data_IF_950108490114
#
_entry.id   IF_950108490114
#
_cell.length_a   1.000
_cell.length_b   1.000
_cell.length_c   1.000
_cell.angle_alpha   90.00
_cell.angle_beta   90.00
_cell.angle_gamma   90.00
#
_symmetry.space_group_name_H-M   'P 1'
#
loop_
_entity.id
_entity.type
_entity.pdbx_description
1 polymer ?
#
# COMPACT_ATOMS: atom_id res chain seq x y z
N UNK A 1 1.25 -21.60 -20.50
CA UNK A 1 0.63 -20.55 -20.45
C UNK A 1 1.87 -20.11 -19.63
N UNK A 2 2.60 -18.91 -20.75
CA UNK A 2 3.98 -17.87 -20.16
C UNK A 2 3.04 -17.09 -18.98
N UNK A 3 3.91 -17.33 -17.81
CA UNK A 3 2.79 -15.95 -17.01
C UNK A 3 3.76 -14.54 -17.06
N UNK A 4 3.38 -13.61 -16.44
CA UNK A 4 3.73 -11.91 -16.95
C UNK A 4 5.12 -12.44 -16.36
N UNK A 5 5.77 -12.11 -17.52
CA UNK A 5 7.43 -12.01 -16.98
C UNK A 5 7.98 -10.91 -16.82
N UNK A 6 8.11 -10.44 -15.85
CA UNK A 6 8.72 -9.06 -15.41
C UNK A 6 10.32 -8.89 -15.97
N UNK A 7 10.28 -7.42 -16.80
CA UNK A 7 11.50 -7.69 -18.00
C UNK A 7 12.23 -6.50 -17.02
N UNK A 8 13.21 -6.99 -16.08
CA UNK A 8 14.47 -6.14 -15.83
C UNK A 8 15.70 -6.07 -16.31
N UNK A 9 16.22 -4.83 -16.50
CA UNK A 9 17.35 -5.15 -17.42
C UNK A 9 17.78 -4.12 -16.31
N UNK A 10 19.34 -3.78 -16.24
CA UNK A 10 20.42 -2.85 -15.50
C UNK A 10 20.03 -1.90 -16.53
N UNK A 11 20.48 -0.57 -16.62
CA UNK A 11 20.94 0.97 -17.30
C UNK A 11 21.73 1.32 -16.46
N UNK A 12 22.21 2.48 -17.39
CA UNK A 12 23.42 3.22 -16.94
C UNK A 12 23.03 4.21 -15.86
N UNK A 13 21.85 4.36 -15.17
CA UNK A 13 21.23 4.90 -14.05
C UNK A 13 20.55 4.40 -13.47
N UNK A 14 20.13 2.84 -13.01
CA UNK A 14 19.45 2.30 -12.19
C UNK A 14 18.89 1.18 -13.25
N UNK A 15 17.45 0.71 -12.76
CA UNK A 15 16.94 -0.43 -13.04
C UNK A 15 16.02 -0.36 -14.18
N UNK A 16 15.56 -0.68 -15.35
CA UNK A 16 14.23 -0.46 -16.19
C UNK A 16 13.53 -2.00 -15.84
N UNK A 17 12.14 -1.52 -15.74
CA UNK A 17 11.36 -2.85 -15.84
C UNK A 17 10.15 -2.47 -17.27
N UNK A 18 9.75 -3.47 -17.37
CA UNK A 18 8.55 -3.30 -18.38
C UNK A 18 7.63 -4.57 -18.26
N UNK A 19 6.37 -4.04 -17.66
CA UNK A 19 5.44 -4.87 -17.57
C UNK A 19 3.88 -3.98 -17.86
N UNK A 20 4.27 -4.66 -19.11
CA UNK A 20 2.61 -3.93 -19.56
C UNK A 20 1.36 -4.84 -19.36
N UNK A 21 0.81 -3.79 -18.77
CA UNK A 21 -0.85 -4.01 -18.81
C UNK A 21 -1.71 -3.92 -17.28
N UNK A 22 -0.36 -4.33 -16.61
CA UNK A 22 -0.68 -4.79 -14.81
C UNK A 22 0.08 -3.99 -14.33
N UNK A 23 0.51 -3.01 -14.85
CA UNK A 23 1.62 -2.07 -13.73
C UNK A 23 1.55 -0.76 -14.24
N UNK A 24 0.78 0.16 -13.62
CA UNK A 24 0.99 1.73 -13.90
C UNK A 24 1.06 2.37 -12.00
N UNK A 25 1.66 3.07 -12.41
CA UNK A 25 2.05 4.48 -11.29
C UNK A 25 1.30 4.80 -10.31
N UNK A 26 0.57 5.72 -11.53
CA UNK A 26 -0.64 6.32 -11.24
C UNK A 26 -1.70 6.05 -10.46
N UNK A 27 -2.39 4.77 -11.05
CA UNK A 27 -3.40 4.02 -10.46
C UNK A 27 -3.50 3.19 -9.05
N UNK A 28 -2.09 3.01 -9.02
CA UNK A 28 -1.25 2.45 -7.81
C UNK A 28 -0.90 3.75 -6.56
N UNK A 29 -0.84 5.01 -6.98
CA UNK A 29 -0.66 6.36 -6.21
C UNK A 29 -1.96 6.68 -5.90
N UNK A 30 -2.57 6.67 -6.74
CA UNK A 30 -4.24 7.25 -6.84
C UNK A 30 -5.25 6.13 -5.76
N UNK A 31 -4.92 4.96 -5.62
CA UNK A 31 -5.63 3.88 -5.32
C UNK A 31 -5.80 4.00 -3.70
N UNK A 32 -5.57 4.84 -2.72
CA UNK A 32 -5.64 5.10 -1.56
C UNK A 32 -4.92 4.42 -0.77
N UNK A 33 -4.07 3.49 -0.93
CA UNK A 33 -3.37 2.14 -0.58
C UNK A 33 -1.90 2.80 0.38
N UNK A 34 -1.67 3.72 -0.68
CA UNK A 34 -0.13 4.17 0.04
C UNK A 34 -0.13 5.70 0.03
N UNK A 35 0.49 6.44 1.19
CA UNK A 35 0.80 7.69 1.02
C UNK A 35 1.88 8.13 0.69
N UNK A 36 3.11 7.35 0.79
CA UNK A 36 4.69 7.32 0.18
C UNK A 36 4.67 7.66 -0.60
N UNK A 37 4.00 7.28 -2.17
CA UNK A 37 4.45 7.34 -3.22
C UNK A 37 3.59 9.04 -4.05
N UNK A 38 4.75 9.75 -4.29
CA UNK A 38 4.75 11.17 -4.28
C UNK A 38 5.01 11.24 -6.25
N UNK A 39 4.01 11.58 -6.58
CA UNK A 39 4.48 12.05 -8.58
C UNK A 39 5.02 13.11 -8.03
N UNK A 40 5.76 13.69 -9.09
CA UNK A 40 6.77 14.58 -9.64
C UNK A 40 5.81 15.23 -10.79
N UNK A 41 6.91 16.50 -11.09
CA UNK A 41 6.55 17.57 -12.15
C UNK A 41 7.03 16.72 -13.72
N UNK A 42 8.04 16.26 -13.39
CA UNK A 42 8.33 15.23 -14.98
C UNK A 42 7.75 14.32 -15.39
N UNK A 43 6.77 13.39 -14.34
CA UNK A 43 5.84 12.75 -15.23
C UNK A 43 6.14 11.31 -14.19
N UNK A 44 7.37 11.54 -13.39
CA UNK A 44 7.95 10.50 -12.53
C UNK A 44 7.34 10.35 -11.01
N UNK A 45 8.14 9.81 -10.24
CA UNK A 45 7.59 9.41 -8.69
C UNK A 45 8.35 9.11 -7.98
N UNK A 46 8.51 9.18 -6.47
CA UNK A 46 9.38 8.93 -5.57
C UNK A 46 8.72 8.13 -4.67
N UNK A 47 8.98 6.89 -4.67
CA UNK A 47 8.67 6.11 -3.74
C UNK A 47 9.98 5.80 -2.23
N UNK A 48 8.93 5.89 -0.82
CA UNK A 48 9.89 5.41 0.32
C UNK A 48 9.15 4.60 0.87
N UNK A 49 9.78 3.76 1.30
CA UNK A 49 9.56 2.70 2.73
C UNK A 49 10.62 2.47 3.31
N UNK A 50 10.43 2.32 4.24
CA UNK A 50 11.24 2.23 6.12
C UNK A 50 12.37 3.48 5.88
N UNK A 51 13.79 2.92 5.04
CA UNK A 51 14.91 3.71 5.39
C UNK A 51 15.11 4.05 3.83
N UNK A 52 14.13 4.03 2.96
CA UNK A 52 14.42 3.85 1.74
C UNK A 52 14.09 4.74 0.45
N UNK A 53 14.29 5.51 -0.38
CA UNK A 53 13.69 6.21 -1.02
C UNK A 53 14.08 5.98 -2.34
N UNK A 54 13.53 5.95 -3.42
CA UNK A 54 13.89 5.73 -5.04
C UNK A 54 13.22 7.10 -5.43
N UNK A 55 13.69 7.55 -6.76
CA UNK A 55 13.19 8.24 -7.84
C UNK A 55 12.76 7.30 -9.14
N UNK A 56 11.56 7.34 -9.57
CA UNK A 56 10.86 6.43 -10.55
C UNK A 56 10.25 7.21 -11.63
N UNK A 57 11.50 7.21 -13.23
CA UNK A 57 11.25 7.80 -13.90
C UNK A 57 10.11 6.87 -15.39
N UNK A 58 9.27 7.58 -15.92
CA UNK A 58 9.25 6.83 -17.14
C UNK A 58 10.35 6.53 -18.12
N UNK A 59 10.38 4.69 -18.16
CA UNK A 59 11.34 4.53 -19.27
C UNK A 59 10.81 4.43 -20.81
N UNK A 60 11.60 3.56 -21.52
CA UNK A 60 11.12 3.24 -23.05
C UNK A 60 9.86 1.94 -23.16
N UNK A 61 9.11 2.26 -23.91
CA UNK A 61 8.36 0.92 -24.58
C UNK A 61 7.15 0.92 -23.08
N UNK A 62 6.90 2.33 -22.83
CA UNK A 62 5.85 2.61 -21.63
C UNK A 62 6.38 1.64 -20.31
N UNK A 63 7.83 1.68 -20.17
CA UNK A 63 8.02 0.81 -18.97
C UNK A 63 8.72 2.00 -17.58
N UNK A 64 9.44 1.95 -16.74
CA UNK A 64 9.63 2.30 -15.52
C UNK A 64 11.17 2.23 -15.44
N UNK A 65 12.01 3.40 -14.95
CA UNK A 65 13.47 3.68 -14.57
C UNK A 65 13.44 3.76 -13.24
N UNK A 66 13.58 2.55 -12.52
CA UNK A 66 13.95 3.00 -10.72
C UNK A 66 15.30 3.62 -10.73
N UNK A 67 16.12 4.44 -10.04
CA UNK A 67 16.98 4.84 -10.32
C UNK A 67 17.88 4.72 -8.45
N UNK A 68 18.52 3.39 -8.35
CA UNK A 68 18.74 2.63 -7.63
C UNK A 68 19.76 1.64 -8.00
N UNK A 69 20.26 1.16 -7.19
CA UNK A 69 21.53 0.07 -7.32
C UNK A 69 20.28 -1.25 -7.51
N UNK A 70 20.71 -2.02 -8.54
CA UNK A 70 19.90 -2.88 -8.77
C UNK A 70 19.96 -4.31 -7.81
N UNK A 71 20.67 -4.13 -6.65
CA UNK A 71 20.42 -5.31 -5.41
C UNK A 71 19.43 -4.93 -4.80
N UNK A 72 19.59 -3.39 -4.26
CA UNK A 72 18.53 -2.60 -3.64
C UNK A 72 16.59 -2.50 -4.39
N UNK A 73 16.94 -2.45 -5.92
CA UNK A 73 15.95 -2.64 -6.44
C UNK A 73 15.16 -4.60 -6.25
N UNK A 74 16.00 -5.24 -6.17
CA UNK A 74 15.74 -6.72 -6.17
C UNK A 74 15.16 -6.83 -4.72
N UNK A 75 15.87 -6.26 -3.52
CA UNK A 75 15.44 -6.51 -2.33
C UNK A 75 14.53 -6.09 -1.88
N UNK A 76 14.40 -4.62 -1.85
CA UNK A 76 13.72 -3.52 -1.69
C UNK A 76 12.29 -3.67 -2.41
N UNK A 77 12.22 -3.02 -3.60
CA UNK A 77 11.52 -2.43 -4.61
C UNK A 77 10.35 -3.25 -5.38
N UNK A 78 11.39 -4.25 -5.53
CA UNK A 78 10.36 -5.52 -6.28
C UNK A 78 9.49 -6.10 -5.54
N UNK A 79 10.10 -6.37 -4.18
CA UNK A 79 8.84 -7.15 -3.16
C UNK A 79 7.77 -6.02 -2.66
N UNK A 80 8.01 -4.56 -2.79
CA UNK A 80 7.32 -3.62 -2.40
C UNK A 80 6.52 -3.53 -3.28
N UNK A 81 6.61 -3.38 -4.65
CA UNK A 81 5.51 -3.21 -5.53
C UNK A 81 5.10 -4.46 -6.14
N UNK A 82 5.43 -5.69 -5.09
CA UNK A 82 4.73 -7.45 -5.84
C UNK A 82 5.39 -7.57 -7.09
N UNK A 83 6.60 -6.88 -7.17
CA UNK A 83 6.41 -7.58 -9.04
C UNK A 83 6.89 -9.18 -9.47
N UNK A 84 6.92 -9.77 -8.54
CA UNK A 84 6.86 -11.21 -8.76
C UNK A 84 5.44 -12.02 -8.75
N UNK A 85 4.39 -11.11 -8.43
CA UNK A 85 3.35 -12.20 -8.51
C UNK A 85 2.25 -11.61 -10.31
N UNK A 86 2.05 -12.66 -10.64
CA UNK A 86 1.57 -12.91 -11.84
C UNK A 86 -0.15 -12.07 -11.74
N UNK A 87 -0.14 -10.92 -11.99
CA UNK A 87 -1.47 -10.31 -11.75
C UNK A 87 -2.21 -10.09 -13.21
N UNK A 88 -1.83 -10.81 -14.08
CA UNK A 88 -2.45 -10.96 -15.48
C UNK A 88 -3.27 -12.33 -15.44
N UNK A 89 -2.52 -13.40 -14.60
CA UNK A 89 -3.40 -14.57 -14.08
C UNK A 89 -4.62 -14.20 -12.76
N UNK A 90 -4.07 -13.22 -12.28
CA UNK A 90 -4.90 -12.68 -11.87
C UNK A 90 -6.77 -12.27 -12.21
N UNK A 91 -6.22 -11.44 -12.89
CA UNK A 91 -7.26 -10.77 -14.30
C UNK A 91 -7.70 -11.76 -14.86
N UNK A 92 -6.96 -12.88 -15.58
CA UNK A 92 -7.85 -13.81 -16.37
C UNK A 92 -8.81 -14.47 -15.17
N UNK A 93 -8.63 -14.88 -14.16
CA UNK A 93 -9.54 -15.74 -13.47
C UNK A 93 -10.94 -14.98 -13.14
N UNK A 94 -10.92 -13.27 -13.33
CA UNK A 94 -11.74 -12.49 -13.13
C UNK A 94 -12.76 -12.17 -14.40
N UNK A 95 -11.79 -12.81 -15.09
CA UNK A 95 -12.53 -12.23 -16.81
C UNK A 95 -14.39 -12.74 -17.00
N UNK A 96 -14.67 -13.61 -16.46
CA UNK A 96 -15.77 -13.99 -16.21
C UNK A 96 -17.10 -13.34 -15.62
N UNK A 97 -16.42 -11.99 -14.55
CA UNK A 97 -17.30 -11.46 -14.32
C UNK A 97 -17.35 -9.97 -14.45
N UNK A 98 -19.28 -9.71 -15.31
CA UNK A 98 -19.05 -8.41 -16.00
C UNK A 98 -18.40 -7.42 -15.33
N UNK A 99 -18.68 -7.21 -14.12
CA UNK A 99 -18.35 -6.06 -13.20
C UNK A 99 -16.58 -5.79 -12.65
N UNK A 100 -16.17 -6.86 -12.84
CA UNK A 100 -14.54 -6.85 -12.30
C UNK A 100 -13.79 -7.08 -13.89
N UNK A 101 -14.48 -7.31 -15.13
CA UNK A 101 -13.69 -7.10 -16.56
C UNK A 101 -14.22 -5.34 -16.81
N UNK A 102 -14.96 -4.61 -16.41
CA UNK A 102 -14.69 -3.28 -16.35
C UNK A 102 -13.95 -2.80 -15.46
N UNK A 103 -13.76 -2.96 -13.89
CA UNK A 103 -12.81 -2.14 -13.38
C UNK A 103 -11.27 -2.95 -13.74
N UNK A 104 -11.06 -4.07 -14.70
CA UNK A 104 -9.69 -4.30 -14.67
C UNK A 104 -9.24 -3.52 -16.25
N UNK A 105 -10.51 -2.86 -16.84
CA UNK A 105 -10.27 -2.48 -18.10
C UNK A 105 -9.97 -0.62 -17.18
N UNK A 106 -10.94 -0.31 -16.28
CA UNK A 106 -10.32 0.50 -15.66
C UNK A 106 -8.89 1.10 -14.75
N UNK A 107 -8.94 0.01 -14.55
CA UNK A 107 -7.65 -0.03 -13.07
C UNK A 107 -6.70 -0.89 -12.86
N UNK A 108 -6.66 -2.03 -14.53
CA UNK A 108 -5.98 -2.98 -14.02
C UNK A 108 -4.40 -2.88 -13.89
N UNK A 109 -3.69 -1.56 -14.34
CA UNK A 109 -2.44 -1.64 -13.38
C UNK A 109 -2.23 -0.77 -12.07
N UNK A 110 -3.10 -1.40 -11.78
CA UNK A 110 -2.90 -1.72 -9.98
C UNK A 110 -2.07 -2.66 -9.39
N UNK A 111 -1.08 -2.75 -7.89
CA UNK A 111 -0.57 -4.18 -7.53
C UNK A 111 -1.36 -3.62 -6.17
N UNK A 112 -1.36 -4.56 -5.25
CA UNK A 112 -1.34 -4.51 -4.12
C UNK A 112 0.16 -4.63 -3.25
N UNK A 113 0.27 -3.36 -3.10
CA UNK A 113 1.56 -3.17 -2.44
C UNK A 113 1.97 -3.21 -0.93
N UNK A 114 3.50 -3.72 -0.84
CA UNK A 114 3.57 -4.74 0.48
C UNK A 114 4.50 -3.71 1.43
N UNK A 115 3.99 -2.74 2.19
CA UNK A 115 4.36 -1.65 2.73
C UNK A 115 4.23 -1.43 4.36
N UNK A 116 5.42 -0.96 5.24
CA UNK A 116 5.61 -1.32 6.11
C UNK A 116 4.57 -1.83 7.21
N UNK A 117 4.37 -2.84 8.07
CA UNK A 117 3.23 -3.07 9.33
C UNK A 117 3.00 -1.62 10.14
N UNK A 118 4.38 -1.16 10.73
CA UNK A 118 3.77 -0.11 11.56
C UNK A 118 3.36 0.86 10.81
N UNK A 119 3.90 1.38 9.88
CA UNK A 119 3.45 2.50 8.82
C UNK A 119 2.08 2.22 8.70
N UNK A 120 1.49 0.98 7.85
CA UNK A 120 0.20 1.06 7.83
C UNK A 120 -0.56 0.95 9.30
N UNK A 121 -0.53 0.68 10.08
CA UNK A 121 -1.29 0.47 11.62
C UNK A 121 -1.77 1.90 11.74
N UNK A 122 -0.79 2.79 11.94
CA UNK A 122 -0.34 4.49 12.12
C UNK A 122 -1.30 4.92 10.99
N UNK A 123 -1.00 4.61 9.54
CA UNK A 123 -1.94 5.17 8.25
C UNK A 123 -3.41 4.94 8.10
N UNK A 124 -3.92 3.49 8.68
CA UNK A 124 -5.10 3.16 8.82
C UNK A 124 -5.99 3.42 10.01
N UNK A 125 -5.41 3.49 11.61
CA UNK A 125 -5.57 4.33 12.54
C UNK A 125 -6.23 5.92 11.95
N UNK A 126 -4.93 6.57 10.89
CA UNK A 126 -5.53 7.89 10.60
C UNK A 126 -6.34 8.51 9.53
N UNK A 127 -6.75 7.03 9.18
CA UNK A 127 -7.22 7.10 7.99
C UNK A 127 -9.18 7.07 8.12
N UNK A 128 -9.59 6.18 9.80
CA UNK A 128 -10.85 6.61 10.39
C UNK A 128 -11.43 7.48 10.22
N UNK A 129 -12.68 7.84 9.49
CA UNK A 129 -13.59 8.64 9.39
C UNK A 129 -12.64 10.03 9.06
N UNK A 130 -11.68 9.90 7.79
CA UNK A 130 -11.42 11.08 7.46
C UNK A 130 -10.97 10.88 5.86
N UNK A 131 -10.50 11.73 4.77
CA UNK A 131 -10.36 11.93 3.95
C UNK A 131 -9.04 12.02 3.30
N UNK A 132 -8.39 11.28 2.18
CA UNK A 132 -7.01 11.20 1.53
C UNK A 132 -6.22 12.37 1.52
N UNK A 133 -7.03 13.79 1.35
CA UNK A 133 -6.19 14.83 1.05
C UNK A 133 -5.24 15.08 2.79
N UNK A 134 -6.36 14.78 3.65
CA UNK A 134 -6.00 14.94 4.96
C UNK A 134 -5.26 13.89 6.14
N UNK A 135 -5.12 12.68 5.41
CA UNK A 135 -4.60 11.58 5.81
C UNK A 135 -3.41 11.75 5.90
N UNK A 136 -2.98 12.31 4.22
CA UNK A 136 -1.88 12.18 3.36
C UNK A 136 -0.77 13.71 4.46
N UNK A 137 -1.78 14.45 4.54
CA UNK A 137 -1.16 15.96 5.28
C UNK A 137 -0.38 15.30 6.54
N UNK A 138 -1.37 14.73 7.56
CA UNK A 138 -1.49 14.19 8.78
C UNK A 138 0.10 13.33 8.87
N UNK A 139 -0.03 12.41 7.46
CA UNK A 139 1.55 11.42 7.56
C UNK A 139 2.45 12.30 7.02
N UNK A 140 2.55 13.16 6.33
CA UNK A 140 3.70 13.86 5.82
C UNK A 140 3.87 14.72 7.10
N UNK A 141 3.14 15.19 8.03
CA UNK A 141 3.67 16.09 9.50
C UNK A 141 4.68 15.23 10.28
N UNK A 142 4.07 13.76 10.18
CA UNK A 142 4.45 12.79 11.12
C UNK A 142 5.95 12.86 10.87
N UNK A 143 6.18 12.58 9.58
CA UNK A 143 8.02 12.31 8.62
C UNK A 143 7.79 13.40 8.92
N UNK A 144 7.93 14.76 8.53
CA UNK A 144 8.90 15.75 8.68
C UNK A 144 9.24 16.10 9.94
N UNK A 145 8.10 16.15 10.73
CA UNK A 145 8.71 16.34 12.55
C UNK A 145 9.53 14.93 13.08
N UNK A 146 8.84 14.17 12.95
CA UNK A 146 10.02 12.96 13.65
C UNK A 146 10.08 12.08 12.99
N UNK A 147 10.30 11.72 11.31
CA UNK A 147 11.15 10.82 10.70
C UNK A 147 12.75 11.47 10.42
N UNK A 148 12.88 10.32 9.80
CA UNK A 148 14.58 10.30 9.54
C UNK A 148 15.06 11.25 8.16
N UNK A 149 15.66 12.19 7.95
CA UNK A 149 15.74 12.26 6.94
C UNK A 149 16.51 11.65 6.08
N UNK A 150 16.29 11.56 4.23
CA UNK A 150 16.74 10.35 3.57
C UNK A 150 17.34 11.01 2.53
N UNK A 151 17.11 12.12 2.43
CA UNK A 151 18.07 12.53 0.92
C UNK A 151 16.87 13.32 0.14
N UNK A 152 16.80 14.33 -0.64
CA UNK A 152 16.89 15.53 -1.67
C UNK A 152 16.48 15.12 -3.00
N UNK A 153 15.23 14.91 -3.69
CA UNK A 153 14.70 14.89 -5.22
C UNK A 153 14.35 15.66 -5.35
N UNK A 154 14.52 16.85 -6.31
CA UNK A 154 13.68 17.73 -7.26
C UNK A 154 13.35 19.11 -6.17
N UNK A 155 14.53 19.11 -5.29
CA UNK A 155 14.54 19.91 -4.22
C UNK A 155 13.50 19.79 -3.24
N UNK A 156 12.94 18.75 -3.15
CA UNK A 156 11.98 18.15 -1.69
C UNK A 156 12.92 17.19 -0.63
N UNK A 157 12.80 17.78 0.33
CA UNK A 157 13.43 16.77 1.31
C UNK A 157 12.37 15.42 1.78
N UNK A 158 12.86 14.35 1.73
CA UNK A 158 12.09 12.99 2.29
C UNK A 158 12.67 12.75 3.44
N UNK A 159 11.58 12.18 3.85
CA UNK A 159 12.01 11.62 5.21
C UNK A 159 11.54 10.12 5.62
N UNK A 160 11.82 9.49 6.31
CA UNK A 160 11.47 7.65 6.69
C UNK A 160 9.79 8.52 7.36
N UNK A 161 9.27 7.38 7.79
CA UNK A 161 8.03 6.99 8.42
C UNK A 161 8.25 6.71 10.06
N UNK A 162 8.16 7.45 10.84
CA UNK A 162 8.58 7.66 12.26
C UNK A 162 8.35 6.47 13.05
N UNK A 163 9.40 5.56 13.58
CA UNK A 163 9.89 4.39 14.24
C UNK A 163 8.81 4.48 15.28
N UNK A 164 8.20 3.50 16.15
CA UNK A 164 7.18 3.78 17.37
C UNK A 164 8.46 4.68 18.68
N UNK A 165 9.67 4.35 18.57
CA UNK A 165 10.19 5.35 19.51
C UNK A 165 11.03 6.10 19.14
N UNK A 166 10.48 6.40 18.04
CA UNK A 166 10.96 8.08 17.65
C UNK A 166 9.15 8.75 18.28
N UNK A 167 8.11 8.03 18.39
CA UNK A 167 6.64 8.95 18.35
C UNK A 167 6.90 8.70 20.13
N UNK A 168 6.97 8.12 20.89
CA UNK A 168 7.01 7.59 21.80
C UNK A 168 7.78 8.72 22.95
N UNK A 169 6.01 9.12 23.86
CA UNK A 169 6.48 10.19 24.33
C UNK A 169 6.00 11.96 23.82
N UNK A 170 6.05 12.09 22.38
CA UNK A 170 5.66 12.91 21.60
C UNK A 170 4.62 13.50 21.60
N UNK A 171 4.56 15.11 21.48
CA UNK A 171 3.48 15.74 21.54
C UNK A 171 2.90 15.63 19.67
N UNK A 172 1.72 14.79 19.31
CA UNK A 172 1.45 14.92 18.29
C UNK A 172 0.64 15.50 17.40
N UNK A 173 0.12 16.99 18.57
CA UNK A 173 -0.54 17.61 18.06
C UNK A 173 -0.27 18.66 16.55
N UNK A 174 0.39 18.89 15.99
CA UNK A 174 0.90 19.14 14.61
C UNK A 174 0.52 18.68 13.64
N UNK A 175 0.63 17.20 13.78
CA UNK A 175 0.09 16.54 12.49
C UNK A 175 -1.67 15.64 12.81
N UNK A 176 -2.33 17.06 13.45
CA UNK A 176 -3.91 17.54 13.81
C UNK A 176 -4.81 16.20 13.81
N UNK A 177 -4.31 14.77 14.65
CA UNK A 177 -5.23 13.79 14.21
C UNK A 177 -6.47 13.15 14.73
N UNK A 178 -6.76 14.44 15.65
CA UNK A 178 -7.78 14.77 16.73
C UNK A 178 -7.86 13.20 17.70
N UNK A 179 -9.00 12.48 17.80
CA UNK A 179 -8.88 11.59 18.95
C UNK A 179 -7.80 10.32 18.52
N UNK A 180 -7.56 10.11 17.17
CA UNK A 180 -7.01 8.93 16.92
C UNK A 180 -5.79 9.54 17.46
N UNK A 181 -4.90 10.78 17.75
CA UNK A 181 -3.81 10.84 18.17
C UNK A 181 -3.64 10.34 19.81
N UNK A 182 -4.59 9.47 20.38
CA UNK A 182 -4.46 8.86 21.24
C UNK A 182 -4.16 7.18 21.22
N UNK A 183 -4.90 6.90 20.34
CA UNK A 183 -4.68 5.58 19.63
C UNK A 183 -3.22 5.36 19.30
N UNK A 184 -2.94 6.32 18.15
CA UNK A 184 -1.36 6.21 17.58
C UNK A 184 -0.20 6.44 18.70
N UNK A 185 -0.29 7.33 19.96
CA UNK A 185 0.39 7.48 20.96
C UNK A 185 0.82 6.07 21.63
N UNK A 186 -1.17 5.06 22.12
CA UNK A 186 -0.83 3.90 22.26
C UNK A 186 -0.22 2.78 21.52
N UNK A 187 -0.11 2.74 20.37
CA UNK A 187 0.60 2.09 19.47
C UNK A 187 2.15 2.29 19.45
N UNK A 188 2.61 3.64 19.73
CA UNK A 188 3.77 3.75 19.70
C UNK A 188 4.26 3.06 21.38
N UNK A 189 3.88 2.67 21.97
CA UNK A 189 4.24 1.96 23.53
C UNK A 189 5.06 0.50 23.43
N UNK A 190 4.15 0.06 22.18
CA UNK A 190 4.77 -1.50 21.70
C UNK A 190 5.99 -1.58 21.12
N UNK A 191 6.85 -2.41 21.33
CA UNK A 191 8.13 -2.17 20.92
C UNK A 191 8.14 -2.79 19.64
N UNK A 192 9.53 -2.84 18.99
CA UNK A 192 9.35 -3.48 17.67
C UNK A 192 9.35 -4.92 17.43
N UNK A 193 9.43 -5.76 18.79
CA UNK A 193 9.45 -7.37 18.94
C UNK A 193 7.97 -7.40 18.77
N UNK A 194 7.35 -6.82 19.29
CA UNK A 194 5.67 -7.41 19.29
C UNK A 194 5.38 -6.96 17.65
N UNK A 195 5.60 -5.68 17.09
CA UNK A 195 5.58 -5.81 15.55
C UNK A 195 6.09 -7.11 14.63
N UNK A 196 7.37 -7.13 14.76
CA UNK A 196 7.84 -8.76 14.23
C UNK A 196 7.64 -10.03 14.73
N UNK A 197 7.06 -10.07 16.27
CA UNK A 197 6.20 -11.07 16.28
C UNK A 197 4.32 -11.50 15.52
N UNK A 198 3.90 -9.93 15.19
CA UNK A 198 2.85 -10.19 14.56
C UNK A 198 3.10 -10.28 13.05
N UNK A 199 3.71 -10.08 12.74
CA UNK A 199 4.22 -10.53 11.30
C UNK A 199 4.71 -11.80 10.93
N UNK A 200 4.91 -12.55 12.00
CA UNK A 200 4.91 -14.52 11.96
C UNK A 200 3.96 -14.83 12.30
N UNK A 201 2.46 -14.37 12.85
CA UNK A 201 1.18 -14.95 13.30
C UNK A 201 0.60 -15.43 11.83
N UNK A 202 0.20 -16.59 12.13
CA UNK A 202 -0.72 -17.19 10.86
C UNK A 202 -2.43 -16.25 11.09
N UNK A 203 -3.04 -15.88 10.06
CA UNK A 203 -3.75 -14.97 9.59
C UNK A 203 -5.11 -14.59 10.37
N UNK A 204 -5.62 -15.44 11.30
CA UNK A 204 -6.51 -15.70 12.14
C UNK A 204 -5.83 -15.20 13.47
N UNK A 205 -4.86 -15.21 14.35
CA UNK A 205 -4.37 -14.79 15.02
C UNK A 205 -3.75 -13.21 14.70
N UNK A 206 -3.18 -13.45 13.38
CA UNK A 206 -2.80 -11.94 13.41
C UNK A 206 -3.66 -10.87 13.56
N UNK A 207 -4.92 -11.10 12.80
CA UNK A 207 -6.11 -10.35 12.92
C UNK A 207 -6.59 -10.48 14.27
N UNK A 208 -6.88 -11.33 15.24
CA UNK A 208 -7.47 -11.29 16.37
C UNK A 208 -6.24 -10.36 17.35
N UNK A 209 -5.42 -10.91 16.81
CA UNK A 209 -4.36 -9.73 17.77
C UNK A 209 -4.56 -8.06 17.64
N UNK A 210 -4.83 -7.98 16.16
CA UNK A 210 -4.94 -6.41 15.58
C UNK A 210 -6.29 -5.83 15.93
N UNK A 211 -7.42 -6.70 16.60
CA UNK A 211 -8.95 -6.35 16.66
C UNK A 211 -8.53 -6.35 18.38
N UNK A 212 -7.62 -6.57 19.14
CA UNK A 212 -7.72 -6.64 20.02
C UNK A 212 -6.75 -5.38 20.53
N UNK A 213 -6.22 -4.64 19.49
CA UNK A 213 -5.52 -3.12 19.91
C UNK A 213 -6.52 -2.43 19.76
N UNK A 214 -6.21 -1.12 20.58
CA UNK A 214 -7.36 -0.15 20.87
C UNK A 214 -7.12 0.55 19.31
N UNK A 215 -8.83 1.05 19.04
CA UNK A 215 -8.75 2.24 18.14
C UNK A 215 -8.58 1.10 16.42
N UNK A 216 -8.03 -0.14 16.63
CA UNK A 216 -8.14 -1.08 15.42
C UNK A 216 -9.95 -1.40 15.54
N UNK A 217 -10.30 -1.83 14.65
CA UNK A 217 -11.59 -2.32 14.64
C UNK A 217 -11.41 -3.61 12.90
N UNK A 218 -12.91 -4.23 12.68
CA UNK A 218 -12.66 -5.24 11.99
C UNK A 218 -11.89 -4.50 10.46
N UNK A 219 -12.18 -3.59 9.86
CA UNK A 219 -12.43 -2.80 8.51
C UNK A 219 -10.29 -2.37 8.38
N UNK A 220 -10.09 -1.95 9.47
CA UNK A 220 -8.75 -1.50 10.20
C UNK A 220 -7.59 -2.56 10.33
N UNK A 221 -8.25 -3.80 11.11
CA UNK A 221 -7.39 -4.95 10.83
C UNK A 221 -7.71 -5.29 9.55
N UNK A 222 -7.83 -5.71 8.84
CA UNK A 222 -7.97 -5.97 7.48
C UNK A 222 -7.54 -5.02 6.31
N UNK A 223 -7.60 -3.71 6.75
CA UNK A 223 -6.88 -2.95 5.88
C UNK A 223 -5.09 -3.17 5.86
N UNK A 224 -4.89 -3.27 7.53
CA UNK A 224 -3.41 -3.60 8.10
C UNK A 224 -2.56 -5.11 7.82
N UNK A 225 -3.98 -5.85 8.10
CA UNK A 225 -3.81 -7.47 7.01
C UNK A 225 -3.28 -7.60 5.37
N UNK A 226 -3.78 -6.47 4.87
CA UNK A 226 -3.43 -6.66 3.14
C UNK A 226 -2.15 -5.91 3.02
N UNK A 227 -2.47 -4.65 3.61
CA UNK A 227 -1.20 -3.69 2.95
C UNK A 227 -0.26 -3.90 4.03
N UNK A 228 -0.56 -4.00 5.21
CA UNK A 228 1.17 -4.06 6.15
C UNK A 228 1.90 -5.39 6.20
N UNK A 229 1.12 -6.42 6.56
CA UNK A 229 1.30 -8.24 6.02
C UNK A 229 0.96 -8.71 4.75
N UNK A 230 0.23 -8.05 4.11
CA UNK A 230 0.39 -8.69 2.59
C UNK A 230 -0.03 -9.55 2.21
N UNK A 231 -1.65 -10.04 3.21
CA UNK A 231 -2.28 -11.16 3.49
C UNK A 231 -3.16 -11.04 2.14
N UNK A 232 -3.40 -11.27 1.01
CA UNK A 232 -4.36 -11.32 -0.36
C UNK A 232 -5.32 -12.01 0.03
N UNK A 233 -6.06 -12.51 0.89
CA UNK A 233 -6.80 -13.00 1.34
C UNK A 233 -7.87 -12.16 2.15
N UNK A 234 -7.12 -11.24 3.02
CA UNK A 234 -7.84 -10.19 3.78
C UNK A 234 -8.65 -9.05 2.57
N UNK A 235 -9.89 -9.16 3.12
CA UNK A 235 -11.28 -8.18 2.18
C UNK A 235 -11.44 -6.76 2.26
N UNK A 236 -11.21 -5.80 3.01
CA UNK A 236 -11.26 -4.61 3.55
C UNK A 236 -12.41 -4.44 3.03
N UNK A 237 -14.00 -4.62 4.30
CA UNK A 237 -15.09 -3.85 3.24
C UNK A 237 -15.48 -2.05 4.25
N UNK A 238 -15.35 -1.49 3.43
CA UNK A 238 -15.75 0.22 3.49
C UNK A 238 -16.96 0.45 3.14
N UNK A 239 -17.35 1.61 3.09
CA UNK A 239 -19.11 2.16 2.62
C UNK A 239 -18.91 1.95 1.07
N UNK A 240 -18.00 1.69 0.65
CA UNK A 240 -18.10 1.64 -1.12
C UNK A 240 -17.95 0.22 -1.65
N UNK A 241 -17.19 -0.34 -0.78
CA UNK A 241 -17.40 -1.78 -1.41
C UNK A 241 -18.88 -2.71 -0.40
N UNK A 242 -19.29 -2.48 0.66
CA UNK A 242 -20.38 -2.38 0.75
C UNK A 242 -21.71 -2.23 -0.24
N UNK A 243 -21.43 -0.82 -0.42
CA UNK A 243 -22.40 -0.32 -1.42
C UNK A 243 -22.36 -0.86 -2.64
N UNK A 244 -20.93 -1.54 -3.48
CA UNK A 244 -20.93 -2.27 -4.79
C UNK A 244 -21.59 -3.62 -4.56
N UNK A 245 -21.30 -4.43 -3.03
CA UNK A 245 -21.80 -5.30 -3.57
C UNK A 245 -23.32 -5.86 -3.05
N UNK A 246 -23.85 -4.83 -2.49
CA UNK A 246 -25.42 -4.71 -2.59
C UNK A 246 -26.03 -4.25 -4.22
N UNK A 247 -25.71 -3.09 -4.76
CA UNK A 247 -25.92 -2.51 -6.05
C UNK A 247 -25.44 -3.67 -7.40
N UNK A 248 -24.71 -4.05 -7.38
CA UNK A 248 -24.14 -5.47 -8.24
C UNK A 248 -23.86 -6.49 -7.87
N UNK A 249 -23.94 -6.68 -7.01
CA UNK A 249 -24.23 -8.26 -6.53
C UNK A 249 -25.54 -8.90 -5.79
N UNK A 250 -26.03 -7.66 -4.99
CA UNK A 250 -27.28 -8.15 -4.33
C UNK A 250 -27.53 -8.49 -3.04
N UNK A 251 -26.12 -8.25 -2.26
CA UNK A 251 -25.75 -8.78 -1.49
C UNK A 251 -24.64 -9.78 -1.03
N UNK A 252 -24.52 -10.36 -2.49
CA UNK A 252 -24.35 -12.17 -2.13
C UNK A 252 -22.62 -12.14 -3.20
N UNK A 253 -22.07 -10.90 -2.85
CA UNK A 253 -20.30 -11.34 -2.96
C UNK A 253 -19.72 -12.04 -1.95
N UNK A 254 -19.10 -13.11 -2.54
CA UNK A 254 -18.09 -14.24 -1.86
C UNK A 254 -16.59 -13.73 -2.24
N UNK A 255 -15.94 -13.29 -1.68
CA UNK A 255 -14.81 -13.12 -2.00
C UNK A 255 -13.93 -14.55 -1.39
N UNK A 256 -14.33 -15.43 -1.25
CA UNK A 256 -13.39 -16.13 -0.83
C UNK A 256 -12.70 -17.52 -2.46
N UNK A 257 -14.24 -16.89 -3.06
CA UNK A 257 -13.90 -17.75 -4.49
C UNK A 257 -12.42 -16.92 -5.53
N UNK A 258 -12.06 -15.54 -4.76
CA UNK A 258 -10.64 -15.08 -5.44
C UNK A 258 -9.75 -15.91 -4.40
N UNK A 259 -9.53 -16.78 -3.46
CA UNK A 259 -8.40 -17.10 -2.78
C UNK A 259 -7.10 -17.07 -3.41
N UNK A 260 -6.20 -16.31 -2.61
CA UNK A 260 -4.99 -15.70 -2.84
C UNK A 260 -4.61 -14.67 -3.33
N UNK A 261 -5.85 -14.01 -3.94
CA UNK A 261 -5.76 -12.13 -4.40
C UNK A 261 -7.30 -11.50 -4.12
N UNK A 262 -8.00 -12.24 -3.32
CA UNK A 262 -9.21 -11.25 -2.36
C UNK A 262 -9.13 -9.66 -2.64
N UNK A 263 -8.05 -9.45 -1.81
CA UNK A 263 -7.15 -8.49 -1.87
C UNK A 263 -7.18 -7.28 -2.86
N UNK A 264 -6.39 -8.25 -4.39
CA UNK A 264 -6.88 -7.65 -5.22
C UNK A 264 -7.97 -7.12 -5.92
N UNK A 265 -9.15 -7.79 -5.83
CA UNK A 265 -9.90 -7.59 -6.25
C UNK A 265 -10.73 -6.40 -6.05
N UNK A 266 -10.82 -6.52 -4.48
CA UNK A 266 -11.23 -5.33 -3.41
C UNK A 266 -10.70 -3.50 -4.16
N UNK A 267 -8.82 -4.09 -4.28
CA UNK A 267 -8.67 -2.70 -4.72
C UNK A 267 -9.30 -2.26 -5.97
N UNK A 268 -9.50 -2.92 -7.39
CA UNK A 268 -9.89 -2.96 -8.21
C UNK A 268 -11.44 -2.52 -8.29
N UNK A 269 -12.25 -2.99 -7.33
CA UNK A 269 -13.41 -2.67 -7.02
C UNK A 269 -13.72 -1.03 -6.65
N UNK A 270 -12.54 -0.44 -5.91
CA UNK A 270 -12.88 0.64 -5.70
C UNK A 270 -12.63 1.60 -6.76
N UNK A 271 -11.53 1.03 -7.38
CA UNK A 271 -11.16 2.56 -8.75
C UNK A 271 -12.10 2.77 -9.59
N UNK A 272 -13.12 1.75 -9.56
CA UNK A 272 -14.37 1.28 -10.49
C UNK A 272 -15.71 1.83 -9.93
N UNK A 273 -15.58 2.32 -9.00
CA UNK A 273 -17.06 2.78 -8.28
C UNK A 273 -16.34 4.24 -7.77
#
# INVERSE_FOLDING_TARGET
MSGEKVICRRVSDGVLINIPHTFDLKQIADSGQCFRLTALQDGGYVAVTDMKLVKITPGTNGGYVFHCPYDEFRDVWMPYFDLSADYEAYQQKMAGDPFLREAIAAGGGIRVLRQNLWEMVVTFIISQRNNIPRIRKAVDILCQTFGTPLGEIDGQQFYSFPTPAQLRGQDLSPASLGYRESYVKEMAEYDEDFWVQLQKQDDDTARKTLIALRGIGEKVANCVMLFGLHRMDSYPRDVWINRMIDDVYHGNFDPSQYAGFAGYVQQLSLIHI
#
